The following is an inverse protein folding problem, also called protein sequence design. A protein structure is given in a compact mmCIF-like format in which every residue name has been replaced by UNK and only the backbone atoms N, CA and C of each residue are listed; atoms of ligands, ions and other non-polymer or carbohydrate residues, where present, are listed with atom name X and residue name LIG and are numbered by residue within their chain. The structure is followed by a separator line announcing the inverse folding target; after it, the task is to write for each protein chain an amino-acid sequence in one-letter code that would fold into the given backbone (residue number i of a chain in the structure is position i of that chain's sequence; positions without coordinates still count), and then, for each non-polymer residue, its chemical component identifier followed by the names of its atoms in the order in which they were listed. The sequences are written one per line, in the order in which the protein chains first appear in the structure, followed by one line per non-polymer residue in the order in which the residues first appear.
data_IF_304535640021
#
_entry.id   IF_304535640021
#
_cell.length_a   1.000
_cell.length_b   1.000
_cell.length_c   1.000
_cell.angle_alpha   90.00
_cell.angle_beta   90.00
_cell.angle_gamma   90.00
#
_symmetry.space_group_name_H-M   'P 1'
#
loop_
_entity.id
_entity.type
_entity.pdbx_description
1 polymer ?
#
# COMPACT_ATOMS: atom_id res chain seq x y z
N UNK A 1 -41.23 43.71 -29.02
CA UNK A 1 -40.02 42.99 -27.86
C UNK A 1 -39.91 41.69 -28.24
N UNK A 2 -39.48 41.08 -28.92
CA UNK A 2 -39.35 39.55 -28.97
C UNK A 2 -38.45 39.25 -28.04
N UNK A 3 -38.58 38.41 -26.99
CA UNK A 3 -37.31 37.86 -26.48
C UNK A 3 -37.34 36.24 -26.65
N UNK A 4 -36.31 36.74 -27.48
CA UNK A 4 -35.63 35.56 -28.22
C UNK A 4 -34.30 34.78 -26.72
N UNK A 5 -35.57 33.40 -26.71
CA UNK A 5 -35.31 32.52 -25.92
C UNK A 5 -33.98 31.88 -26.99
N UNK A 6 -32.72 32.35 -26.04
CA UNK A 6 -31.43 31.83 -26.35
C UNK A 6 -31.40 30.37 -25.88
N UNK A 7 -31.54 29.63 -26.99
CA UNK A 7 -31.62 27.48 -26.98
C UNK A 7 -30.35 27.41 -26.49
N UNK A 8 -29.17 28.35 -26.59
CA UNK A 8 -27.45 27.51 -26.33
C UNK A 8 -26.96 28.29 -24.96
N UNK A 9 -27.91 29.02 -24.34
CA UNK A 9 -27.88 29.12 -22.66
C UNK A 9 -28.67 27.87 -22.13
N UNK A 10 -30.08 27.32 -22.44
CA UNK A 10 -30.31 26.33 -21.82
C UNK A 10 -29.67 24.81 -22.07
N UNK A 11 -28.78 24.84 -23.19
CA UNK A 11 -28.20 23.68 -23.23
C UNK A 11 -26.55 23.68 -22.72
N UNK A 12 -26.50 25.17 -22.48
CA UNK A 12 -24.86 25.51 -21.27
C UNK A 12 -25.33 24.93 -19.98
N UNK A 13 -26.35 24.97 -19.74
CA UNK A 13 -26.90 24.25 -18.27
C UNK A 13 -27.47 23.18 -17.95
N UNK A 14 -28.04 22.42 -18.99
CA UNK A 14 -28.21 21.13 -19.10
C UNK A 14 -26.70 20.35 -19.48
N UNK A 15 -26.23 20.19 -18.52
CA UNK A 15 -24.60 19.10 -18.08
C UNK A 15 -26.22 18.00 -17.77
N UNK A 16 -26.70 17.19 -19.02
CA UNK A 16 -27.24 15.97 -18.69
C UNK A 16 -25.91 15.01 -17.95
N UNK A 17 -26.24 14.97 -17.09
CA UNK A 17 -25.49 14.02 -16.10
C UNK A 17 -26.57 12.91 -16.34
N UNK A 18 -26.49 11.99 -17.05
CA UNK A 18 -26.93 10.98 -16.83
C UNK A 18 -25.83 9.86 -15.61
N UNK A 19 -26.18 10.60 -14.73
CA UNK A 19 -26.36 9.36 -13.47
C UNK A 19 -27.53 8.40 -14.01
N UNK A 20 -27.51 7.13 -14.35
CA UNK A 20 -28.07 6.22 -14.50
C UNK A 20 -29.17 6.13 -12.76
N UNK A 21 -30.02 6.74 -12.59
CA UNK A 21 -31.06 6.26 -11.76
C UNK A 21 -30.89 4.98 -10.71
N UNK A 22 -29.73 4.88 -10.48
CA UNK A 22 -29.23 3.60 -9.50
C UNK A 22 -30.82 3.71 -8.48
N UNK A 23 -31.21 2.24 -8.55
CA UNK A 23 -32.43 1.74 -6.99
C UNK A 23 -31.30 2.37 -5.88
N UNK A 24 -31.95 2.36 -4.48
CA UNK A 24 -31.64 2.53 -3.22
C UNK A 24 -30.59 0.88 -3.32
N UNK A 25 -31.73 0.14 -3.76
CA UNK A 25 -31.07 -1.70 -3.49
C UNK A 25 -29.82 -1.61 -4.62
N UNK A 26 -29.59 -1.17 -6.00
CA UNK A 26 -28.54 -1.55 -6.30
C UNK A 26 -27.21 -0.75 -5.86
N UNK A 27 -27.76 0.40 -5.56
CA UNK A 27 -26.84 0.80 -4.31
C UNK A 27 -26.03 0.72 -3.49
N UNK A 28 -27.09 -0.11 -3.06
CA UNK A 28 -26.38 -1.21 -1.68
C UNK A 28 -25.70 -2.32 -1.83
N UNK A 29 -25.92 -2.96 -2.94
CA UNK A 29 -25.28 -4.00 -3.54
C UNK A 29 -23.94 -3.83 -4.19
N UNK A 30 -24.28 -2.80 -4.55
CA UNK A 30 -22.57 -2.29 -5.18
C UNK A 30 -21.87 -1.69 -4.21
N UNK A 31 -22.25 -0.77 -3.37
CA UNK A 31 -21.13 -0.53 -1.79
C UNK A 31 -20.82 -2.23 -1.30
N UNK A 32 -21.74 -2.44 -0.83
CA UNK A 32 -21.81 -4.00 -0.34
C UNK A 32 -20.31 -5.08 -0.84
N UNK A 33 -20.18 -4.75 -2.02
CA UNK A 33 -19.35 -5.40 -2.91
C UNK A 33 -18.27 -4.59 -3.30
N UNK A 34 -18.65 -3.35 -3.35
CA UNK A 34 -16.57 -2.43 -3.35
C UNK A 34 -16.11 -2.75 -1.96
N UNK A 35 -17.02 -2.90 -0.83
CA UNK A 35 -16.52 -3.00 0.30
C UNK A 35 -16.01 -3.96 1.19
N UNK A 36 -16.14 -5.65 0.12
CA UNK A 36 -15.97 -6.75 0.32
C UNK A 36 -14.44 -7.07 -0.76
N UNK A 37 -14.44 -6.16 -1.63
CA UNK A 37 -13.04 -5.97 -2.55
C UNK A 37 -12.16 -5.01 -2.06
N UNK A 38 -12.45 -3.93 -1.57
CA UNK A 38 -11.54 -3.27 -0.51
C UNK A 38 -10.81 -4.40 1.04
N UNK A 39 -11.81 -5.21 1.35
CA UNK A 39 -11.39 -5.70 2.29
C UNK A 39 -10.71 -6.52 1.98
N UNK A 40 -10.82 -7.61 1.05
CA UNK A 40 -9.28 -8.42 0.28
C UNK A 40 -8.44 -7.68 0.00
N UNK A 41 -8.41 -7.01 -0.84
CA UNK A 41 -7.24 -6.04 -1.40
C UNK A 41 -6.19 -5.65 -0.05
N UNK A 42 -7.11 -4.67 1.03
CA UNK A 42 -6.41 -4.31 2.48
C UNK A 42 -6.09 -5.45 3.16
N UNK A 43 -6.76 -6.93 3.02
CA UNK A 43 -6.06 -8.27 3.87
C UNK A 43 -5.01 -8.32 3.00
N UNK A 44 -5.10 -8.88 1.71
CA UNK A 44 -3.96 -9.23 0.78
C UNK A 44 -2.37 -8.75 1.17
N UNK A 45 -3.06 -7.27 1.04
CA UNK A 45 -1.98 -6.23 1.19
C UNK A 45 -0.96 -6.45 2.72
N UNK A 46 -1.81 -6.35 3.84
CA UNK A 46 -1.14 -6.92 5.33
C UNK A 46 -0.98 -8.20 5.50
N UNK A 47 -1.32 -9.41 4.85
CA UNK A 47 -0.36 -10.63 4.60
C UNK A 47 0.82 -10.43 4.06
N UNK A 48 0.75 -9.48 2.73
CA UNK A 48 1.89 -9.68 2.14
C UNK A 48 3.09 -8.98 2.48
N UNK A 49 2.65 -7.90 3.42
CA UNK A 49 3.59 -6.96 4.10
C UNK A 49 3.97 -7.79 5.46
N UNK A 50 3.54 -8.70 6.16
CA UNK A 50 3.66 -9.76 7.31
C UNK A 50 4.60 -10.63 6.69
N UNK A 51 4.08 -10.97 5.96
CA UNK A 51 5.53 -12.37 5.23
C UNK A 51 6.58 -11.49 4.77
N UNK A 52 6.62 -10.60 4.37
CA UNK A 52 7.83 -9.38 3.99
C UNK A 52 8.62 -9.48 5.05
N UNK A 53 7.61 -8.80 6.39
CA UNK A 53 9.08 -8.80 7.34
C UNK A 53 9.29 -10.17 8.25
N UNK A 54 8.32 -11.18 8.24
CA UNK A 54 8.97 -12.31 8.57
C UNK A 54 10.38 -13.00 7.92
N UNK A 55 10.27 -12.34 6.74
CA UNK A 55 11.80 -13.08 6.06
C UNK A 55 12.51 -12.79 6.45
N UNK A 56 12.09 -10.49 6.69
CA UNK A 56 13.43 -10.07 7.02
C UNK A 56 14.11 -10.31 8.40
N UNK A 57 13.12 -10.84 9.34
CA UNK A 57 13.12 -11.10 10.36
C UNK A 57 14.48 -13.02 10.86
N UNK A 58 13.45 -14.01 10.03
CA UNK A 58 14.33 -14.93 9.75
C UNK A 58 15.78 -14.72 9.08
N UNK A 59 15.79 -14.01 8.11
CA UNK A 59 17.07 -13.87 7.50
C UNK A 59 17.76 -12.63 8.38
N UNK A 60 17.70 -11.82 9.22
CA UNK A 60 18.52 -11.30 9.92
C UNK A 60 18.83 -11.80 11.56
N UNK A 61 17.72 -13.14 11.39
CA UNK A 61 18.18 -13.99 12.47
C UNK A 61 19.44 -14.72 12.43
N UNK A 62 19.81 -15.32 10.91
CA UNK A 62 20.18 -16.22 10.62
C UNK A 62 21.67 -15.74 10.36
N UNK A 63 21.32 -14.35 9.58
CA UNK A 63 22.87 -13.58 9.61
C UNK A 63 23.25 -13.71 10.95
N UNK A 64 22.21 -13.04 11.69
CA UNK A 64 23.18 -12.27 13.39
C UNK A 64 23.74 -13.81 14.14
N UNK A 65 23.15 -15.14 13.51
CA UNK A 65 23.45 -16.16 14.19
C UNK A 65 25.34 -16.93 13.65
N UNK A 66 24.65 -16.87 12.10
CA UNK A 66 26.08 -16.95 11.84
C UNK A 66 27.57 -16.24 11.87
N UNK A 67 27.25 -14.98 11.83
CA UNK A 67 27.94 -13.89 12.00
C UNK A 67 29.20 -13.97 13.52
N UNK A 68 28.03 -14.08 14.42
CA UNK A 68 28.89 -14.14 16.26
C UNK A 68 28.72 -15.03 16.75
N UNK A 69 27.93 -16.46 16.24
CA UNK A 69 27.91 -17.65 17.01
C UNK A 69 28.09 -19.02 16.61
N UNK A 70 27.95 -18.44 14.87
CA UNK A 70 28.76 -20.09 14.57
C UNK A 70 30.33 -19.94 14.23
N UNK A 71 31.01 -20.39 15.24
CA UNK A 71 32.34 -20.80 15.06
C UNK A 71 33.02 -21.53 14.05
N UNK A 72 32.29 -22.57 12.75
CA UNK A 72 32.44 -23.08 12.22
C UNK A 72 32.26 -22.30 11.03
N UNK A 73 31.57 -21.36 10.97
CA UNK A 73 31.58 -20.35 9.28
C UNK A 73 32.79 -20.22 8.61
N UNK A 74 32.40 -20.12 7.62
CA UNK A 74 33.84 -19.57 6.65
C UNK A 74 33.77 -18.36 6.97
N UNK A 75 34.59 -17.42 6.18
CA UNK A 75 35.16 -16.37 6.30
C UNK A 75 33.94 -15.38 5.53
N UNK A 76 34.07 -16.12 4.75
CA UNK A 76 32.95 -15.26 3.17
C UNK A 76 31.48 -15.11 4.36
N UNK A 77 31.15 -16.36 4.29
CA UNK A 77 29.70 -16.56 5.20
C UNK A 77 29.54 -15.41 5.98
N UNK A 78 30.61 -14.89 6.99
CA UNK A 78 30.72 -14.26 8.16
C UNK A 78 30.57 -12.69 7.33
N UNK A 79 31.22 -12.76 6.04
CA UNK A 79 31.07 -11.26 5.99
C UNK A 79 29.70 -11.02 4.89
N UNK A 80 29.47 -11.77 4.41
CA UNK A 80 28.09 -11.57 3.82
C UNK A 80 26.97 -11.40 4.96
N UNK A 81 27.33 -12.27 5.33
CA UNK A 81 26.22 -12.07 7.23
C UNK A 81 26.25 -10.85 7.58
N UNK A 82 27.41 -10.26 8.24
CA UNK A 82 27.65 -8.81 8.25
C UNK A 82 27.61 -7.98 7.44
N UNK A 83 27.25 -7.95 6.51
CA UNK A 83 26.76 -6.81 5.19
C UNK A 83 25.28 -7.08 5.13
N UNK A 84 24.80 -7.88 5.06
CA UNK A 84 23.56 -8.35 4.93
C UNK A 84 22.73 -7.47 6.76
N UNK A 85 23.28 -8.25 8.23
CA UNK A 85 22.76 -6.98 8.82
C UNK A 85 22.70 -5.51 8.63
N UNK A 86 24.00 -5.25 8.04
CA UNK A 86 24.35 -3.38 7.90
C UNK A 86 23.30 -3.21 6.95
N UNK A 87 22.22 -3.84 5.68
CA UNK A 87 21.66 -3.56 4.63
C UNK A 87 20.38 -3.31 5.69
N UNK A 88 20.23 -4.82 6.09
CA UNK A 88 18.81 -4.53 7.10
C UNK A 88 18.65 -3.55 8.20
N UNK A 89 19.61 -2.93 8.69
CA UNK A 89 19.26 -1.62 9.73
C UNK A 89 19.41 -0.53 8.94
N UNK A 90 20.87 -0.18 7.71
CA UNK A 90 19.97 0.68 7.31
C UNK A 90 18.78 0.85 6.60
N UNK A 91 17.93 0.00 5.97
CA UNK A 91 16.80 -0.29 5.73
C UNK A 91 15.66 0.19 6.85
N UNK A 92 16.57 -0.42 8.01
CA UNK A 92 14.53 -0.39 8.76
C UNK A 92 14.98 1.02 9.64
N UNK A 93 16.27 1.99 9.65
CA UNK A 93 16.61 3.34 9.91
C UNK A 93 15.76 3.96 8.94
N UNK A 94 15.81 3.96 7.64
CA UNK A 94 15.31 4.00 6.61
C UNK A 94 13.53 4.52 6.37
N UNK A 95 13.15 3.63 6.77
CA UNK A 95 11.76 2.96 7.03
C UNK A 95 11.30 4.00 8.00
N UNK A 96 11.78 3.73 9.12
CA UNK A 96 11.79 4.84 10.04
C UNK A 96 11.26 6.23 9.95
N UNK A 97 12.63 6.45 9.77
CA UNK A 97 12.74 8.12 8.89
C UNK A 97 11.31 8.61 8.26
N UNK A 98 11.51 7.64 7.12
CA UNK A 98 10.52 7.98 5.91
C UNK A 98 8.84 7.78 6.70
N UNK A 99 8.47 7.35 7.87
CA UNK A 99 7.42 7.14 8.30
C UNK A 99 7.37 8.43 9.39
N UNK A 100 8.40 8.96 10.07
CA UNK A 100 8.12 10.07 10.83
C UNK A 100 8.19 11.43 10.10
N UNK A 101 8.82 11.24 8.42
CA UNK A 101 8.51 12.05 7.88
C UNK A 101 7.15 12.40 7.37
N UNK A 102 6.65 11.20 6.77
CA UNK A 102 4.84 11.04 6.12
C UNK A 102 4.10 11.36 7.11
N UNK A 103 4.22 11.31 8.32
CA UNK A 103 3.68 11.71 9.77
C UNK A 103 2.91 13.07 9.72
N UNK A 104 4.25 14.06 9.57
CA UNK A 104 4.60 15.13 9.36
C UNK A 104 3.94 16.13 8.72
N UNK A 105 2.93 15.42 7.74
CA UNK A 105 2.07 16.12 6.34
C UNK A 105 1.03 15.77 6.78
#
# INVERSE_FOLDING_TARGET
MSQELDVNDMFARASITIAPEETAEERTVRLGKDDREHRIEHVKGMIVFGLIVLALVLIGGLCAYEAVFDAAASADTRRWAQTTLSALFAGSVSFVLGQMTAKRK
#
